data_IF_837654028415
#
_entry.id   IF_837654028415
#
_cell.length_a   1.000
_cell.length_b   1.000
_cell.length_c   1.000
_cell.angle_alpha   90.00
_cell.angle_beta   90.00
_cell.angle_gamma   90.00
#
_symmetry.space_group_name_H-M   'P 1'
#
loop_
_entity.id
_entity.type
_entity.pdbx_description
1 polymer ?
#
# COMPACT_ATOMS: atom_id res chain seq x y z
N UNK A 1 12.80 -7.17 12.91
CA UNK A 1 12.29 -5.81 13.08
C UNK A 1 12.17 -5.26 12.41
N UNK A 2 10.76 -3.92 12.22
CA UNK A 2 10.32 -3.50 11.36
C UNK A 2 11.03 -1.66 11.70
N UNK A 3 11.34 -1.62 10.40
CA UNK A 3 12.37 0.08 10.28
C UNK A 3 11.22 0.66 9.83
N UNK A 4 11.15 1.86 10.38
CA UNK A 4 9.98 3.00 10.24
C UNK A 4 10.60 4.10 10.14
N UNK A 5 10.14 4.74 8.40
CA UNK A 5 10.42 6.01 8.52
C UNK A 5 8.96 6.70 8.86
N UNK A 6 9.19 7.81 9.83
CA UNK A 6 8.07 8.77 9.73
C UNK A 6 8.29 9.77 9.15
N UNK A 7 7.09 10.52 8.64
CA UNK A 7 6.91 11.82 7.88
C UNK A 7 5.49 12.42 8.01
N UNK A 8 5.80 13.35 8.29
CA UNK A 8 5.11 14.60 9.69
C UNK A 8 5.32 15.69 9.12
N UNK A 9 4.39 16.84 8.69
CA UNK A 9 5.21 18.37 9.14
C UNK A 9 4.97 18.56 10.10
N UNK A 10 4.64 18.05 10.98
CA UNK A 10 3.92 18.69 12.60
C UNK A 10 5.11 18.26 13.66
N UNK A 11 5.95 19.20 14.22
CA UNK A 11 7.21 18.08 14.81
C UNK A 11 6.38 17.97 16.24
N UNK A 12 5.46 18.46 16.79
CA UNK A 12 4.79 17.51 17.85
C UNK A 12 4.15 16.03 17.56
N UNK A 13 3.72 16.18 16.89
CA UNK A 13 3.18 14.78 15.82
C UNK A 13 4.17 13.68 15.73
N UNK A 14 4.95 14.15 14.69
CA UNK A 14 6.26 13.40 15.07
C UNK A 14 7.12 12.49 15.86
N UNK A 15 7.07 13.56 17.33
CA UNK A 15 7.35 12.95 18.34
C UNK A 15 6.73 11.91 19.00
N UNK A 16 5.46 12.25 19.04
CA UNK A 16 4.70 11.55 20.02
C UNK A 16 4.73 10.00 19.04
N UNK A 17 4.83 10.06 17.48
CA UNK A 17 4.74 9.01 17.05
C UNK A 17 6.17 8.13 17.07
N UNK A 18 7.00 8.84 17.18
CA UNK A 18 8.37 7.93 17.46
C UNK A 18 8.21 7.49 18.95
N UNK A 19 8.00 8.88 19.90
CA UNK A 19 8.18 7.76 20.80
C UNK A 19 6.55 6.27 21.16
N UNK A 20 5.70 6.44 20.45
CA UNK A 20 4.36 5.11 20.56
C UNK A 20 5.38 4.35 20.39
N UNK A 21 6.08 4.57 18.76
CA UNK A 21 6.89 3.29 17.89
C UNK A 21 8.36 2.69 18.60
N UNK A 22 8.84 3.53 19.37
CA UNK A 22 10.04 3.38 20.47
C UNK A 22 9.60 2.34 21.47
N UNK A 23 8.26 2.59 21.71
CA UNK A 23 7.87 1.61 23.09
C UNK A 23 6.99 0.40 22.25
N UNK A 24 7.20 0.06 21.01
CA UNK A 24 6.61 -1.05 20.80
C UNK A 24 8.07 -2.13 20.89
N UNK A 25 7.79 -3.69 20.59
CA UNK A 25 8.91 -4.74 20.52
C UNK A 25 8.84 -4.89 19.17
N UNK A 26 9.42 -5.03 18.58
CA UNK A 26 10.24 -5.04 17.07
C UNK A 26 9.66 -4.35 16.02
N UNK A 27 9.70 -2.54 16.09
CA UNK A 27 9.86 -1.77 15.77
C UNK A 27 10.33 -0.68 16.08
N UNK A 28 11.05 -0.57 15.00
CA UNK A 28 12.40 0.71 15.03
C UNK A 28 12.08 2.09 13.67
N UNK A 29 11.65 2.95 14.82
CA UNK A 29 12.04 4.34 14.07
C UNK A 29 13.24 4.72 13.30
N UNK A 30 13.73 4.43 12.14
CA UNK A 30 15.38 4.86 11.23
C UNK A 30 14.96 6.24 10.98
N UNK A 31 14.27 7.02 11.11
CA UNK A 31 14.28 8.49 10.22
C UNK A 31 13.02 9.19 10.90
N UNK A 32 13.38 10.35 10.56
CA UNK A 32 12.15 11.23 10.63
C UNK A 32 12.29 12.54 9.76
N UNK A 33 11.16 12.35 8.48
CA UNK A 33 10.88 13.65 8.05
C UNK A 33 9.59 14.93 7.71
N UNK A 34 10.33 16.25 7.52
CA UNK A 34 8.90 16.61 7.64
C UNK A 34 8.63 17.08 6.55
N UNK A 35 8.84 17.12 5.15
CA UNK A 35 8.65 16.89 4.02
C UNK A 35 8.59 15.93 3.19
N UNK A 36 7.99 15.98 2.22
CA UNK A 36 8.05 15.20 1.66
C UNK A 36 9.18 14.56 0.46
N UNK A 37 9.69 15.76 0.25
CA UNK A 37 11.08 15.69 -0.17
C UNK A 37 11.87 15.07 0.61
N UNK A 38 12.01 15.34 1.87
CA UNK A 38 13.32 14.97 3.00
C UNK A 38 13.10 13.13 3.03
N UNK A 39 11.31 12.92 3.05
CA UNK A 39 10.95 11.70 2.83
C UNK A 39 11.26 10.72 2.03
N UNK A 40 11.39 11.07 0.28
CA UNK A 40 12.11 10.20 -0.30
C UNK A 40 13.61 10.07 -0.51
N UNK A 41 14.49 11.14 -0.37
CA UNK A 41 15.97 11.13 0.06
C UNK A 41 16.01 10.13 1.52
N UNK A 42 15.54 10.28 2.13
CA UNK A 42 15.69 9.33 3.10
C UNK A 42 15.30 8.12 3.11
N UNK A 43 13.77 7.77 2.71
CA UNK A 43 14.13 6.31 2.35
C UNK A 43 14.72 5.60 1.24
N UNK A 44 15.08 6.71 0.24
CA UNK A 44 16.51 5.89 -0.59
C UNK A 44 17.27 5.75 0.41
N UNK A 45 17.98 6.57 1.02
CA UNK A 45 19.47 5.79 1.85
C UNK A 45 19.45 4.69 3.02
N UNK A 46 17.92 5.17 3.46
CA UNK A 46 18.00 3.95 4.89
C UNK A 46 17.27 3.07 4.45
N UNK A 47 16.32 2.72 3.23
CA UNK A 47 15.91 1.59 2.69
C UNK A 47 15.26 1.04 4.24
N UNK A 48 13.94 1.83 4.35
CA UNK A 48 13.22 1.87 5.59
C UNK A 48 12.15 0.28 4.91
N UNK A 49 11.65 -0.59 6.18
CA UNK A 49 10.16 -1.68 5.52
C UNK A 49 9.14 -0.79 4.92
N UNK A 50 9.24 -0.05 6.01
CA UNK A 50 7.90 0.63 5.90
C UNK A 50 8.08 2.19 6.21
N UNK A 51 7.56 3.20 5.53
CA UNK A 51 7.32 4.52 5.01
C UNK A 51 5.50 5.05 5.66
N UNK A 52 5.37 5.78 7.13
CA UNK A 52 4.31 6.47 7.93
C UNK A 52 4.21 7.22 6.92
N UNK A 53 3.24 8.46 6.67
CA UNK A 53 3.26 9.16 5.91
C UNK A 53 1.77 9.99 6.67
N UNK A 54 1.65 11.06 6.59
CA UNK A 54 0.60 12.08 7.45
C UNK A 54 0.14 12.51 5.75
N UNK A 55 -1.50 12.14 5.97
CA UNK A 55 -1.81 12.81 4.04
C UNK A 55 -1.86 14.46 4.33
N UNK A 56 -1.46 15.22 5.46
CA UNK A 56 -2.17 16.93 5.39
C UNK A 56 -0.38 17.52 4.91
N UNK A 57 0.26 16.39 4.81
CA UNK A 57 1.62 16.80 3.82
C UNK A 57 1.12 17.47 2.71
N UNK A 58 1.01 18.70 2.20
CA UNK A 58 0.37 19.38 1.39
C UNK A 58 -0.31 18.15 0.00
N UNK A 59 -1.32 18.64 -0.14
CA UNK A 59 -2.27 17.53 -0.93
C UNK A 59 -1.84 17.47 -1.63
N UNK A 60 -0.97 17.93 -2.84
CA UNK A 60 -0.33 17.08 -4.03
C UNK A 60 0.72 16.43 -3.60
N UNK A 61 1.62 17.38 -2.74
CA UNK A 61 3.12 16.60 -2.22
C UNK A 61 3.36 15.63 -1.58
N UNK A 62 1.79 14.85 -0.79
CA UNK A 62 1.79 13.52 -0.53
C UNK A 62 1.30 12.99 -1.23
N UNK A 63 0.41 12.65 -2.08
CA UNK A 63 0.24 11.88 -3.01
C UNK A 63 1.25 11.76 -4.31
N UNK A 64 2.83 12.50 -4.67
CA UNK A 64 3.29 12.51 -5.38
C UNK A 64 4.60 11.93 -4.15
N UNK A 65 4.60 12.50 -3.01
CA UNK A 65 5.67 11.30 -1.98
C UNK A 65 5.65 10.17 -1.96
N UNK A 66 3.51 9.86 -1.84
CA UNK A 66 3.39 7.86 -2.29
C UNK A 66 3.92 7.78 -3.51
N UNK A 67 3.70 8.26 -4.66
CA UNK A 67 3.98 8.13 -5.47
C UNK A 67 5.90 7.50 -5.84
N UNK A 68 6.57 8.65 -5.25
CA UNK A 68 8.07 8.48 -5.41
C UNK A 68 8.60 7.68 -4.88
N UNK A 69 7.98 7.64 -3.22
CA UNK A 69 8.55 6.42 -2.23
C UNK A 69 8.17 5.00 -3.24
N UNK A 70 7.02 4.60 -3.23
CA UNK A 70 6.48 3.19 -3.53
C UNK A 70 6.92 2.79 -5.50
N UNK A 71 7.52 3.82 -6.19
CA UNK A 71 7.93 4.15 -7.11
C UNK A 71 9.20 4.48 -7.36
N UNK A 72 10.40 4.64 -6.78
CA UNK A 72 11.57 4.78 -6.81
C UNK A 72 12.00 4.87 -8.47
N UNK A 73 11.97 5.92 -9.09
CA UNK A 73 12.76 6.43 -10.14
C UNK A 73 13.80 5.39 -10.63
N UNK A 74 13.80 4.27 -11.38
CA UNK A 74 14.96 3.66 -12.22
C UNK A 74 15.49 4.48 -13.39
N UNK A 75 16.11 5.45 -12.75
CA UNK A 75 17.34 5.53 -13.79
C UNK A 75 18.23 4.60 -14.16
N UNK A 76 18.89 3.79 -14.99
CA UNK A 76 19.71 2.69 -15.24
C UNK A 76 20.73 2.84 -14.49
N UNK A 77 21.43 2.67 -13.96
CA UNK A 77 22.92 2.75 -13.71
C UNK A 77 22.96 1.18 -14.38
N UNK A 78 24.31 1.42 -14.92
CA UNK A 78 24.56 1.03 -15.73
C UNK A 78 25.22 -0.25 -15.83
N UNK A 79 25.67 -0.91 -14.45
CA UNK A 79 26.77 -1.68 -14.28
C UNK A 79 26.46 -2.36 -12.13
N UNK A 80 25.11 -2.07 -11.91
CA UNK A 80 24.98 -3.51 -10.88
C UNK A 80 24.55 -4.37 -11.61
N UNK A 81 24.31 -5.68 -10.81
CA UNK A 81 24.21 -7.04 -11.59
C UNK A 81 22.45 -7.21 -10.85
N UNK A 82 21.94 -7.76 -11.77
CA UNK A 82 20.77 -7.52 -11.29
C UNK A 82 20.11 -8.93 -10.29
N UNK A 83 21.03 -8.88 -9.02
CA UNK A 83 20.09 -9.77 -8.53
C UNK A 83 19.96 -9.31 -6.75
N UNK A 84 20.04 -8.27 -6.63
CA UNK A 84 20.10 -7.65 -5.70
C UNK A 84 18.59 -7.17 -5.80
N UNK A 85 17.30 -8.03 -5.14
CA UNK A 85 16.12 -7.24 -4.51
C UNK A 85 15.75 -6.31 -4.62
N UNK A 86 15.05 -5.32 -5.85
CA UNK A 86 15.41 -3.73 -5.33
C UNK A 86 13.92 -3.34 -3.89
N UNK A 87 14.89 -3.27 -2.93
CA UNK A 87 13.71 -3.17 -1.43
C UNK A 87 13.20 -2.05 -1.82
N UNK A 88 11.59 -2.21 -2.67
CA UNK A 88 10.78 -0.76 -2.15
C UNK A 88 9.92 -0.76 -0.62
N UNK A 89 10.12 0.50 -0.21
CA UNK A 89 9.39 0.56 1.41
C UNK A 89 7.73 0.53 1.27
N UNK A 90 7.22 -0.17 1.82
CA UNK A 90 5.73 0.22 2.35
C UNK A 90 5.76 1.43 2.51
N UNK A 91 3.93 2.11 2.09
CA UNK A 91 3.80 2.95 2.69
C UNK A 91 2.42 2.93 3.11
N UNK A 92 2.52 3.27 4.35
CA UNK A 92 0.86 3.40 4.94
C UNK A 92 0.75 5.15 5.37
N UNK A 93 -0.39 5.38 4.83
CA UNK A 93 -1.10 6.78 5.13
C UNK A 93 -1.99 6.82 6.45
N UNK A 94 -1.42 7.77 7.19
CA UNK A 94 -2.70 8.79 8.52
C UNK A 94 -3.19 9.17 7.42
N UNK A 95 -4.56 9.30 7.72
CA UNK A 95 -5.61 10.20 7.33
C UNK A 95 -6.81 11.07 7.99
N UNK A 96 -7.45 12.33 8.04
CA UNK A 96 -7.96 12.67 9.13
C UNK A 96 -9.31 11.95 8.70
N UNK A 97 -9.85 11.75 9.63
CA UNK A 97 -11.67 11.41 9.31
C UNK A 97 -12.30 12.48 8.31
N UNK A 98 -13.05 12.03 7.50
CA UNK A 98 -13.08 13.19 6.03
C UNK A 98 -12.55 13.39 5.02
N UNK A 99 -11.57 12.89 4.91
CA UNK A 99 -10.62 12.94 4.09
C UNK A 99 -10.84 11.62 3.09
N UNK A 100 -11.57 10.82 3.02
CA UNK A 100 -11.48 9.43 2.24
C UNK A 100 -11.33 10.45 1.00
N UNK A 101 -11.45 10.93 0.11
CA UNK A 101 -10.92 11.05 -1.22
C UNK A 101 -9.76 10.98 -1.48
N UNK A 102 -9.28 11.48 -0.61
CA UNK A 102 -7.38 11.29 -0.57
C UNK A 102 -7.18 9.87 -1.19
N UNK A 103 -7.68 8.97 0.06
CA UNK A 103 -7.46 7.81 0.18
C UNK A 103 -7.05 6.80 -1.16
N UNK A 104 -7.94 7.26 -2.53
CA UNK A 104 -7.90 6.53 -3.19
C UNK A 104 -6.95 6.83 -4.34
N UNK A 105 -6.46 8.54 -4.27
CA UNK A 105 -5.39 8.95 -5.09
C UNK A 105 -3.96 8.04 -5.05
N UNK A 106 -3.94 8.17 -3.30
CA UNK A 106 -2.89 7.73 -2.87
C UNK A 106 -2.68 6.13 -2.97
N UNK A 107 -3.84 5.63 -3.70
CA UNK A 107 -3.49 4.05 -3.40
C UNK A 107 -3.07 3.89 -5.09
N UNK A 108 -3.78 4.62 -5.49
CA UNK A 108 -3.60 4.53 -7.09
C UNK A 108 -1.83 4.96 -7.18
N UNK A 109 -1.35 5.57 -6.18
CA UNK A 109 -0.38 5.97 -6.09
C UNK A 109 1.10 5.19 -5.71
N UNK A 110 0.40 4.12 -4.96
CA UNK A 110 1.21 2.64 -4.60
C UNK A 110 1.09 2.94 -3.25
N UNK A 111 0.04 3.28 -2.19
CA UNK A 111 0.18 3.34 -0.92
C UNK A 111 -0.14 1.76 -0.79
N UNK A 112 0.32 0.71 0.61
CA UNK A 112 0.02 -0.11 0.86
C UNK A 112 -1.19 -0.26 2.01
N UNK A 113 -1.53 0.44 2.58
CA UNK A 113 -2.79 0.72 3.29
C UNK A 113 -3.12 2.25 4.16
N UNK A 114 -4.23 2.16 4.73
CA UNK A 114 -4.88 3.26 5.23
C UNK A 114 -5.26 3.53 6.59
N UNK A 115 -4.75 4.02 7.77
CA UNK A 115 -5.66 4.00 8.62
C UNK A 115 -5.91 5.84 9.34
N UNK A 116 -6.84 5.96 9.73
CA UNK A 116 -7.54 7.12 10.40
C UNK A 116 -6.06 7.59 11.71
N UNK A 117 -6.28 8.77 11.92
CA UNK A 117 -5.43 9.20 12.73
C UNK A 117 -5.31 9.40 14.17
N UNK A 118 -7.46 8.93 14.23
CA UNK A 118 -7.71 9.03 15.63
C UNK A 118 -7.44 7.21 15.94
N UNK A 119 -7.17 6.35 15.44
CA UNK A 119 -6.80 5.35 15.57
C UNK A 119 -5.98 4.99 16.73
N UNK A 120 -6.30 3.98 17.63
CA UNK A 120 -5.64 3.43 18.71
C UNK A 120 -4.53 3.02 18.48
N UNK A 121 -3.33 3.19 19.56
CA UNK A 121 -1.93 3.20 19.74
C UNK A 121 -1.86 1.48 19.05
N UNK A 122 -2.17 0.46 19.65
CA UNK A 122 -2.86 -0.76 18.92
C UNK A 122 -2.60 -0.89 17.86
N UNK A 123 -3.84 -0.27 17.30
CA UNK A 123 -3.97 -0.44 15.74
C UNK A 123 -3.22 0.05 14.49
N UNK A 124 -2.37 0.99 15.25
CA UNK A 124 -1.45 1.81 14.22
C UNK A 124 -0.27 0.61 14.41
N UNK A 125 0.03 0.28 15.89
CA UNK A 125 1.20 -1.10 15.50
C UNK A 125 0.86 -2.17 14.70
N UNK A 126 -0.21 -2.46 14.79
CA UNK A 126 -1.13 -3.95 14.48
C UNK A 126 -0.89 -3.18 12.56
N UNK A 127 -1.47 -2.34 12.32
CA UNK A 127 -1.39 -1.85 10.89
C UNK A 127 -0.14 -1.80 10.53
N UNK A 128 1.05 -1.06 11.23
CA UNK A 128 2.32 -1.48 10.38
C UNK A 128 2.64 -2.70 10.10
N UNK A 129 2.76 -3.69 11.28
CA UNK A 129 3.28 -5.12 10.61
C UNK A 129 2.53 -5.69 9.72
N UNK A 130 1.25 -5.60 9.65
CA UNK A 130 0.07 -5.89 8.63
C UNK A 130 1.08 -5.44 7.28
N UNK A 131 1.07 -4.25 7.02
CA UNK A 131 1.18 -3.62 5.59
C UNK A 131 2.99 -4.19 5.63
N UNK A 132 4.07 -3.71 6.44
CA UNK A 132 5.42 -4.13 6.36
C UNK A 132 5.39 -5.53 6.17
N UNK A 133 4.52 -6.30 6.04
CA UNK A 133 4.48 -8.18 5.91
C UNK A 133 3.89 -8.54 4.15
N UNK A 134 3.42 -7.03 3.44
CA UNK A 134 3.20 -6.82 2.58
C UNK A 134 1.59 -7.34 2.21
N UNK A 135 0.92 -6.87 3.51
CA UNK A 135 -0.51 -7.31 3.23
C UNK A 135 -1.04 -6.11 3.46
N UNK A 136 -2.20 -5.52 3.34
CA UNK A 136 -3.17 -4.03 3.07
C UNK A 136 -4.18 -4.18 4.19
N UNK A 137 -3.59 -2.75 4.83
CA UNK A 137 -5.10 -1.96 6.07
C UNK A 137 -5.56 -1.40 5.67
N UNK A 138 -7.15 -1.31 5.18
CA UNK A 138 -7.96 -0.12 4.74
C UNK A 138 -9.15 -0.46 6.00
N UNK A 139 -9.20 1.02 6.51
CA UNK A 139 -10.50 0.73 7.22
C UNK A 139 -11.88 0.34 6.59
N UNK A 140 -13.14 0.18 7.64
CA UNK A 140 -13.87 -0.06 6.19
C UNK A 140 -14.86 1.63 6.31
N UNK A 141 -14.84 2.19 6.98
CA UNK A 141 -15.32 3.99 5.86
C UNK A 141 -14.35 3.75 4.68
N UNK A 142 -12.88 3.70 4.45
CA UNK A 142 -11.99 3.72 3.80
C UNK A 142 -12.07 2.89 2.34
N UNK A 143 -13.38 1.88 2.74
CA UNK A 143 -13.37 0.75 1.86
C UNK A 143 -14.91 1.07 0.93
N UNK A 144 -15.38 1.84 1.74
CA UNK A 144 -16.64 2.38 1.51
C UNK A 144 -16.39 3.38 0.58
N UNK A 145 -15.88 4.87 0.52
CA UNK A 145 -15.20 5.64 -0.29
C UNK A 145 -14.29 5.01 -1.15
N UNK A 146 -13.72 3.85 -1.48
CA UNK A 146 -12.77 3.60 -2.41
C UNK A 146 -13.81 3.04 -3.94
N UNK A 147 -14.99 2.17 -2.82
CA UNK A 147 -15.83 2.01 -3.58
C UNK A 147 -16.72 2.93 -4.46
N UNK A 148 -17.16 3.78 -3.74
CA UNK A 148 -17.47 4.77 -4.33
C UNK A 148 -16.48 5.78 -5.40
N UNK A 149 -15.71 5.77 -4.79
CA UNK A 149 -15.01 6.41 -6.21
C UNK A 149 -14.44 5.66 -7.58
N UNK A 150 -14.59 4.30 -7.30
CA UNK A 150 -14.16 3.53 -8.46
C UNK A 150 -15.57 3.47 -9.17
N UNK A 151 -16.63 3.42 -8.47
CA UNK A 151 -18.18 3.40 -9.02
C UNK A 151 -17.81 5.16 -9.95
N UNK A 152 -18.21 6.47 -9.75
CA UNK A 152 -17.72 7.43 -10.17
C UNK A 152 -17.15 7.45 -11.33
N UNK A 153 -15.47 6.80 -11.00
CA UNK A 153 -14.81 6.54 -12.49
C UNK A 153 -15.34 5.59 -13.19
N UNK A 154 -15.86 4.71 -13.11
CA UNK A 154 -16.64 3.69 -13.75
C UNK A 154 -17.72 4.43 -15.01
N UNK A 155 -18.79 5.08 -14.59
CA UNK A 155 -19.35 6.29 -14.81
C UNK A 155 -19.03 7.15 -15.77
N UNK A 156 -17.76 7.96 -15.39
CA UNK A 156 -17.11 8.43 -16.35
C UNK A 156 -15.86 8.13 -17.59
N UNK A 157 -15.88 6.95 -17.71
CA UNK A 157 -14.78 5.70 -18.62
C UNK A 157 -15.84 4.69 -19.19
N UNK A 158 -15.74 4.56 -20.50
CA UNK A 158 -16.03 3.36 -20.94
C UNK A 158 -15.07 2.82 -20.68
N UNK A 159 -15.41 1.15 -20.38
CA UNK A 159 -14.33 0.20 -19.82
C UNK A 159 -13.20 0.24 -21.51
N UNK A 160 -11.57 0.43 -21.27
CA UNK A 160 -10.26 0.28 -21.80
C UNK A 160 -9.24 0.35 -20.88
N UNK A 161 -9.18 -0.70 -20.08
CA UNK A 161 -7.79 -1.55 -19.76
C UNK A 161 -8.43 -3.26 -18.97
N UNK A 162 -8.66 -3.64 -19.98
CA UNK A 162 -8.56 -5.25 -20.29
C UNK A 162 -7.48 -6.01 -20.34
N UNK A 163 -6.27 -5.26 -20.49
CA UNK A 163 -4.56 -5.17 -20.95
C UNK A 163 -3.69 -6.32 -20.04
N UNK A 164 -4.69 -6.48 -18.46
CA UNK A 164 -3.53 -7.46 -17.47
C UNK A 164 -4.40 -8.61 -17.22
N UNK A 165 -6.04 -8.94 -17.52
CA UNK A 165 -6.53 -9.97 -17.50
C UNK A 165 -6.04 -11.17 -17.96
N UNK A 166 -5.89 -10.74 -19.31
CA UNK A 166 -5.20 -11.86 -20.33
C UNK A 166 -3.97 -12.07 -20.24
N UNK A 167 -3.56 -11.94 -19.43
CA UNK A 167 -1.35 -12.23 -19.17
C UNK A 167 -2.04 -13.50 -17.71
N UNK A 168 -2.88 -12.91 -17.18
CA UNK A 168 -3.38 -13.74 -15.90
C UNK A 168 -3.79 -15.60 -15.87
N UNK A 169 -2.85 -16.61 -16.07
CA UNK A 169 -3.26 -17.56 -15.65
C UNK A 169 -4.61 -18.17 -14.75
N UNK A 170 -5.17 -19.15 -14.94
CA UNK A 170 -6.67 -19.32 -14.31
C UNK A 170 -6.30 -19.26 -12.72
N UNK A 171 -5.22 -19.73 -12.52
CA UNK A 171 -5.07 -19.78 -10.75
C UNK A 171 -4.80 -18.43 -10.22
N UNK A 172 -3.69 -17.30 -11.01
CA UNK A 172 -3.64 -16.38 -10.61
C UNK A 172 -5.30 -15.69 -10.84
N UNK A 173 -6.04 -16.26 -11.73
CA UNK A 173 -7.39 -15.09 -11.78
C UNK A 173 -8.01 -15.34 -10.68
N UNK A 174 -7.75 -16.36 -10.13
CA UNK A 174 -8.42 -17.22 -9.05
C UNK A 174 -7.99 -16.18 -7.68
N UNK A 175 -6.83 -16.67 -7.28
CA UNK A 175 -5.86 -15.38 -6.31
C UNK A 175 -6.26 -14.24 -6.38
N UNK A 176 -6.60 -13.34 -7.51
CA UNK A 176 -6.76 -12.32 -7.49
C UNK A 176 -8.28 -11.90 -6.97
N UNK A 177 -9.27 -12.88 -7.35
CA UNK A 177 -10.76 -12.94 -6.80
C UNK A 177 -10.49 -12.95 -5.41
N UNK A 178 -10.24 -13.89 -5.27
CA UNK A 178 -10.07 -13.85 -3.38
C UNK A 178 -9.19 -12.79 -3.03
N UNK A 179 -8.29 -12.05 -3.38
CA UNK A 179 -7.45 -10.94 -2.49
C UNK A 179 -8.69 -9.78 -3.04
N UNK A 180 -8.97 -9.63 -3.81
CA UNK A 180 -10.24 -8.66 -3.82
C UNK A 180 -11.44 -8.54 -3.46
N UNK A 181 -11.88 -9.85 -2.67
CA UNK A 181 -12.90 -10.59 -1.72
C UNK A 181 -12.33 -10.14 -0.36
N UNK A 182 -11.22 -9.55 0.11
CA UNK A 182 -10.72 -9.21 0.91
C UNK A 182 -10.08 -10.51 1.81
N UNK A 183 -9.51 -11.44 1.26
CA UNK A 183 -9.11 -12.94 2.12
C UNK A 183 -7.62 -12.24 2.24
N UNK A 184 -7.07 -12.31 3.74
CA UNK A 184 -5.70 -12.34 3.60
C UNK A 184 -5.08 -13.87 2.83
N UNK A 185 -3.58 -13.74 2.87
CA UNK A 185 -2.67 -15.19 2.50
C UNK A 185 -3.19 -16.06 3.06
N UNK A 186 -3.24 -15.99 4.60
CA UNK A 186 -3.96 -17.53 5.48
C UNK A 186 -5.39 -17.99 4.76
N UNK A 187 -5.93 -17.40 5.01
CA UNK A 187 -7.15 -17.96 4.46
C UNK A 187 -7.62 -18.65 3.18
N UNK A 188 -6.66 -17.13 1.76
CA UNK A 188 -6.33 -17.78 0.78
C UNK A 188 -5.63 -19.10 0.47
N UNK A 189 -4.83 -19.35 1.23
CA UNK A 189 -3.11 -20.84 1.21
C UNK A 189 -4.74 -22.03 2.08
N UNK A 190 -5.25 -21.30 2.72
CA UNK A 190 -6.26 -22.68 3.29
C UNK A 190 -6.95 -23.25 2.16
N UNK A 191 -7.83 -21.99 1.65
CA UNK A 191 -8.46 -22.46 0.65
C UNK A 191 -7.87 -23.49 -0.71
N UNK A 192 -6.52 -22.66 -1.40
CA UNK A 192 -5.72 -23.66 -1.90
C UNK A 192 -5.07 -24.89 -1.43
N UNK A 193 -5.62 -24.87 -0.60
CA UNK A 193 -4.12 -26.44 0.31
C UNK A 193 -2.89 -25.81 -0.29
N UNK A 194 -2.22 -24.33 -0.03
CA UNK A 194 -0.84 -24.56 -0.27
C UNK A 194 0.03 -23.74 0.91
N UNK A 195 1.02 -23.58 1.11
CA UNK A 195 1.88 -22.70 2.10
C UNK A 195 1.63 -21.60 2.04
N UNK A 196 1.03 -20.70 2.79
CA UNK A 196 0.88 -18.75 2.67
C UNK A 196 2.11 -18.50 2.02
N UNK A 197 3.17 -19.07 2.46
CA UNK A 197 4.76 -18.67 1.22
C UNK A 197 4.35 -18.49 -0.16
N UNK A 198 3.97 -19.34 -0.38
CA UNK A 198 3.64 -19.44 -1.95
C UNK A 198 2.31 -18.71 -2.41
N UNK A 199 1.63 -19.01 -1.60
CA UNK A 199 0.42 -17.54 -2.00
C UNK A 199 0.85 -16.30 -2.13
N UNK A 200 2.00 -15.55 -1.20
CA UNK A 200 2.75 -14.80 -1.30
C UNK A 200 3.18 -14.45 -2.64
N UNK A 201 4.35 -15.75 -2.91
CA UNK A 201 4.82 -15.68 -4.12
C UNK A 201 3.49 -15.32 -5.43
N UNK A 202 2.60 -16.35 -5.55
CA UNK A 202 1.21 -15.97 -6.22
C UNK A 202 0.67 -14.72 -6.21
N UNK A 203 0.28 -14.07 -5.58
CA UNK A 203 0.49 -12.35 -5.08
C UNK A 203 1.17 -11.87 -5.58
N UNK A 204 2.39 -12.16 -5.57
CA UNK A 204 3.56 -10.82 -6.14
C UNK A 204 3.64 -11.43 -7.61
N UNK A 205 3.45 -12.29 -8.24
CA UNK A 205 3.24 -12.49 -9.43
C UNK A 205 2.12 -12.17 -10.06
N UNK A 206 0.58 -11.92 -9.64
CA UNK A 206 -0.36 -11.61 -9.88
C UNK A 206 -0.59 -10.26 -9.91
N UNK A 207 0.37 -8.73 -8.98
CA UNK A 207 1.12 -8.08 -9.01
C UNK A 207 2.02 -7.51 -10.28
N UNK A 208 2.30 -8.11 -10.50
CA UNK A 208 3.96 -7.84 -11.48
C UNK A 208 2.91 -8.03 -13.03
N UNK A 209 2.12 -9.07 -13.15
CA UNK A 209 1.26 -9.25 -14.39
C UNK A 209 0.44 -7.66 -14.43
N UNK A 210 -0.21 -7.68 -13.59
CA UNK A 210 -1.83 -5.95 -13.73
C UNK A 210 -0.69 -4.67 -13.65
N UNK A 211 0.33 -4.99 -13.04
CA UNK A 211 1.32 -3.67 -13.33
C UNK A 211 0.82 -2.66 -11.79
N UNK A 212 0.23 -3.69 -10.63
CA UNK A 212 0.44 -3.17 -9.62
C UNK A 212 1.19 -3.57 -8.55
N UNK A 213 1.56 -2.54 -7.83
CA UNK A 213 2.68 -2.95 -6.55
C UNK A 213 1.99 -3.06 -5.50
N UNK A 214 0.83 -2.98 -4.90
CA UNK A 214 0.42 -3.13 -3.41
C UNK A 214 -0.81 -3.99 -3.49
N UNK A 215 -1.05 -4.46 -2.85
CA UNK A 215 -2.78 -5.36 -3.21
C UNK A 215 -3.68 -4.77 -2.88
N UNK A 216 -3.79 -3.83 -2.53
CA UNK A 216 -4.75 -2.78 -2.43
C UNK A 216 -5.25 -2.20 -4.10
N UNK A 217 -3.94 -2.37 -4.71
CA UNK A 217 -4.23 -1.82 -6.06
C UNK A 217 -4.30 -3.27 -6.92
N UNK A 218 -4.34 -4.38 -6.47
CA UNK A 218 -5.18 -5.39 -7.48
C UNK A 218 -6.81 -5.05 -6.76
N UNK A 219 -6.90 -5.20 -5.90
CA UNK A 219 -8.42 -5.15 -5.47
C UNK A 219 -9.01 -4.11 -6.43
N UNK A 220 -8.15 -2.79 -6.61
CA UNK A 220 -8.86 -1.47 -7.56
C UNK A 220 -9.10 -2.00 -9.18
N UNK A 221 -7.98 -3.01 -9.10
CA UNK A 221 -7.61 -3.36 -10.79
C UNK A 221 -9.00 -4.65 -10.82
N UNK A 222 -9.20 -5.36 -9.74
CA UNK A 222 -10.21 -6.61 -10.04
C UNK A 222 -11.45 -5.80 -10.14
N UNK A 223 -12.13 -4.97 -9.47
CA UNK A 223 -13.36 -4.05 -9.60
C UNK A 223 -13.26 -3.80 -11.10
N UNK A 224 -12.06 -2.33 -11.14
CA UNK A 224 -12.28 -1.80 -12.52
C UNK A 224 -12.18 -2.72 -13.39
N UNK A 225 -11.69 -3.87 -13.69
CA UNK A 225 -11.81 -4.73 -14.95
C UNK A 225 -12.85 -5.59 -14.96
N UNK A 226 -13.90 -5.41 -14.21
CA UNK A 226 -15.17 -5.96 -13.95
C UNK A 226 -15.09 -7.45 -13.78
N UNK A 227 -13.76 -7.95 -13.12
CA UNK A 227 -13.56 -9.30 -12.96
C UNK A 227 -14.59 -9.98 -11.50
N UNK A 228 -14.69 -8.78 -10.56
CA UNK A 228 -15.70 -8.81 -9.47
C UNK A 228 -16.97 -7.57 -9.83
N UNK A 229 -17.68 -7.85 -9.24
CA UNK A 229 -18.72 -6.78 -9.20
C UNK A 229 -19.52 -6.71 -8.02
N UNK A 230 -19.38 -5.11 -7.63
CA UNK A 230 -20.11 -5.16 -5.71
C UNK A 230 -21.41 -5.79 -5.81
N UNK A 231 -21.36 -6.27 -4.64
CA UNK A 231 -23.03 -7.12 -4.27
C UNK A 231 -23.87 -5.82 -4.42
N UNK A 232 -25.06 -5.64 -5.45
CA UNK A 232 -25.96 -5.04 -5.17
C UNK A 232 -27.24 -4.85 -4.47
#
# INVERSE_FOLDING_TARGET
>A
MVSVLVVNDQSLQRLALRMLLAAEPGLSVVGEAASGAEAVHMSASLRPDLVLVDSRLSLADGIETVRRIARPSRLPRPLEPAEAGVHTPRVLVLTPAGHEGYAYAALRAGAGGFLFEDAAPGELTAAIRVVAAGDAVITPGLTRALIDAVRQEHAARPLHRTSGLGTLTRRERDVLIAVASGWSNAEIAEWLSIAPTTVKSHVSKVLGKIGARARVQAVAFAYESGLIRPAA
#
